data_IF_353788455531
#
_entry.id   IF_353788455531
#
_cell.length_a   1.000
_cell.length_b   1.000
_cell.length_c   1.000
_cell.angle_alpha   90.00
_cell.angle_beta   90.00
_cell.angle_gamma   90.00
#
_symmetry.space_group_name_H-M   'P 1'
#
loop_
_entity.id
_entity.type
_entity.pdbx_description
1 polymer ?
#
# COMPACT_ATOMS: atom_id res chain seq x y z
N UNK A 1 -1.95 23.86 -11.82
CA UNK A 1 -1.72 22.88 -10.56
C UNK A 1 -0.63 21.73 -11.26
N UNK A 2 0.11 21.88 -9.99
CA UNK A 2 1.18 20.50 -9.47
C UNK A 2 0.68 19.40 -10.53
N UNK A 3 1.27 18.19 -10.33
CA UNK A 3 1.72 17.09 -11.21
C UNK A 3 0.74 15.83 -10.07
N UNK A 4 1.63 15.93 -8.44
CA UNK A 4 0.70 15.48 -7.45
C UNK A 4 -0.48 16.32 -6.96
N UNK A 5 -0.94 17.57 -7.24
CA UNK A 5 -2.18 17.76 -6.59
C UNK A 5 -3.68 17.02 -7.74
N UNK A 6 -2.91 17.00 -9.29
CA UNK A 6 -3.88 16.42 -10.31
C UNK A 6 -3.67 15.00 -9.69
N UNK A 7 -2.84 14.14 -9.62
CA UNK A 7 -2.83 12.68 -9.52
C UNK A 7 -3.75 12.51 -7.70
N UNK A 8 -3.46 12.99 -6.57
CA UNK A 8 -4.39 13.09 -5.80
C UNK A 8 -5.69 13.45 -5.61
N UNK A 9 -6.44 14.04 -6.57
CA UNK A 9 -7.58 14.72 -6.87
C UNK A 9 -8.02 13.57 -8.23
N UNK A 10 -7.47 12.99 -8.78
CA UNK A 10 -7.70 11.40 -9.77
C UNK A 10 -7.78 10.51 -8.90
N UNK A 11 -8.36 10.22 -7.98
CA UNK A 11 -7.94 8.92 -6.87
C UNK A 11 -9.43 8.73 -7.08
N UNK A 12 -9.58 7.21 -7.17
CA UNK A 12 -10.51 6.18 -7.28
C UNK A 12 -10.46 4.59 -7.10
N UNK A 13 -11.29 3.94 -6.31
CA UNK A 13 -11.21 2.48 -5.74
C UNK A 13 -10.83 1.58 -6.77
N UNK A 14 -9.80 1.20 -6.92
CA UNK A 14 -10.09 0.22 -8.15
C UNK A 14 -10.01 -1.51 -7.04
N UNK A 15 -11.13 -2.22 -7.87
CA UNK A 15 -11.24 -3.70 -7.25
C UNK A 15 -10.75 -4.75 -7.82
N UNK A 16 -10.60 -4.66 -9.04
CA UNK A 16 -10.25 -5.72 -10.31
C UNK A 16 -8.95 -5.26 -10.97
N UNK A 17 -8.06 -6.52 -10.41
CA UNK A 17 -6.50 -6.43 -10.35
C UNK A 17 -6.22 -7.76 -11.72
N UNK A 18 -4.92 -7.39 -11.80
CA UNK A 18 -4.47 -8.38 -12.82
C UNK A 18 -3.76 -9.30 -11.95
N UNK A 19 -3.36 -11.10 -12.15
CA UNK A 19 -2.22 -11.39 -11.58
C UNK A 19 -0.73 -11.35 -11.73
N UNK A 20 -0.65 -10.15 -11.91
CA UNK A 20 0.79 -9.55 -11.75
C UNK A 20 1.61 -8.95 -10.48
N UNK A 21 2.56 -10.01 -10.31
CA UNK A 21 2.92 -9.51 -8.63
C UNK A 21 3.43 -8.26 -8.97
N UNK A 22 3.76 -7.55 -8.02
CA UNK A 22 4.22 -5.85 -7.84
C UNK A 22 5.45 -6.12 -7.06
N UNK A 23 6.56 -5.51 -8.75
CA UNK A 23 8.05 -5.98 -8.12
C UNK A 23 8.53 -5.32 -6.69
N UNK A 24 9.58 -5.50 -6.54
CA UNK A 24 9.93 -5.66 -4.83
C UNK A 24 10.58 -3.85 -5.00
N UNK A 25 11.43 -3.56 -6.19
CA UNK A 25 12.19 -1.73 -6.15
C UNK A 25 10.42 -1.22 -6.40
N UNK A 26 9.49 -1.35 -6.31
CA UNK A 26 7.84 -0.82 -6.41
C UNK A 26 7.65 -0.87 -5.03
N UNK A 27 7.21 -2.13 -4.55
CA UNK A 27 6.95 -2.04 -3.03
C UNK A 27 7.60 -1.32 -2.09
N UNK A 28 9.08 -1.29 -2.27
CA UNK A 28 10.35 -0.33 -1.38
C UNK A 28 9.91 0.88 -1.47
N UNK A 29 9.89 1.34 -2.85
CA UNK A 29 9.16 2.28 -2.98
C UNK A 29 8.22 3.32 -2.12
N UNK A 30 6.92 2.37 -2.33
CA UNK A 30 5.76 2.84 -1.79
C UNK A 30 6.20 2.41 -0.15
N UNK A 31 7.10 1.57 0.34
CA UNK A 31 7.08 1.78 2.12
C UNK A 31 7.57 2.74 2.35
N UNK A 32 8.66 2.94 1.52
CA UNK A 32 9.47 4.20 1.54
C UNK A 32 8.41 5.74 2.44
N UNK A 33 7.97 5.84 0.91
CA UNK A 33 6.72 6.81 1.05
C UNK A 33 6.18 7.01 2.01
N UNK A 34 5.90 5.70 2.26
CA UNK A 34 4.80 5.98 4.09
C UNK A 34 5.53 5.99 4.83
N UNK A 35 6.60 5.83 5.25
CA UNK A 35 7.30 5.83 6.71
C UNK A 35 7.88 7.29 6.67
N UNK A 36 7.89 8.48 5.40
CA UNK A 36 8.08 9.46 5.55
C UNK A 36 6.48 10.09 5.92
N UNK A 37 5.75 9.69 6.24
CA UNK A 37 4.46 10.29 6.56
C UNK A 37 4.36 11.22 8.55
N UNK A 38 4.21 11.89 8.52
CA UNK A 38 4.53 12.47 9.68
C UNK A 38 3.85 11.71 11.33
N UNK A 39 4.29 11.17 12.48
CA UNK A 39 4.00 10.33 13.03
C UNK A 39 4.30 10.94 14.29
N UNK A 40 3.44 11.44 15.20
CA UNK A 40 2.69 11.66 16.66
C UNK A 40 4.61 11.38 16.94
N UNK A 41 5.30 12.24 18.09
CA UNK A 41 6.29 12.28 18.49
C UNK A 41 7.22 11.81 17.95
N UNK A 42 7.41 11.29 16.56
CA UNK A 42 7.91 10.66 15.74
C UNK A 42 7.98 8.75 15.86
N UNK A 43 7.42 8.39 16.47
CA UNK A 43 6.51 7.17 17.56
C UNK A 43 6.46 6.30 16.38
N UNK A 44 6.37 6.36 15.12
CA UNK A 44 6.06 5.48 14.39
C UNK A 44 5.09 4.31 14.52
N UNK A 45 3.80 4.53 15.14
CA UNK A 45 3.43 3.57 16.02
C UNK A 45 2.18 2.90 15.14
N UNK A 46 2.82 2.02 14.42
CA UNK A 46 2.12 1.20 13.14
C UNK A 46 3.29 0.20 12.76
N UNK A 47 3.02 -0.91 11.84
CA UNK A 47 3.25 -1.54 11.74
C UNK A 47 2.72 -2.16 10.24
N UNK A 48 3.47 -2.47 9.27
CA UNK A 48 3.41 -2.87 7.73
C UNK A 48 3.50 -4.38 7.73
N UNK A 49 2.32 -5.74 7.48
CA UNK A 49 2.70 -6.96 7.23
C UNK A 49 2.46 -7.10 5.48
N UNK A 50 3.60 -7.26 5.27
CA UNK A 50 3.67 -7.99 3.49
C UNK A 50 3.05 -9.12 3.50
N UNK A 51 1.21 -9.46 3.26
CA UNK A 51 1.11 -10.96 2.63
C UNK A 51 1.34 -11.52 1.34
N UNK A 52 2.27 -12.56 0.82
CA UNK A 52 2.49 -12.46 -0.54
C UNK A 52 1.97 -14.47 -0.57
N UNK A 53 1.88 -15.32 0.24
CA UNK A 53 1.18 -16.85 0.38
C UNK A 53 -0.91 -16.05 -0.17
N UNK A 54 -0.54 -17.04 -1.18
CA UNK A 54 -2.16 -17.36 -1.59
C UNK A 54 -2.54 -17.84 -0.26
N UNK A 55 -2.02 -18.90 0.14
CA UNK A 55 -3.03 -19.41 1.19
C UNK A 55 -3.44 -18.45 2.71
N UNK A 56 -2.57 -17.37 2.77
CA UNK A 56 -2.67 -16.65 3.81
C UNK A 56 -3.72 -15.42 3.42
N UNK A 57 -3.96 -15.35 1.56
CA UNK A 57 -4.81 -13.98 1.12
C UNK A 57 -5.97 -14.83 1.44
N UNK A 58 -6.30 -15.91 0.99
CA UNK A 58 -7.63 -16.77 0.97
C UNK A 58 -7.77 -16.54 2.53
N UNK A 59 -7.16 -16.63 3.76
CA UNK A 59 -7.71 -17.11 4.97
C UNK A 59 -8.38 -15.67 5.31
N UNK A 60 -7.59 -14.47 5.21
CA UNK A 60 -7.82 -13.00 5.28
C UNK A 60 -9.27 -12.85 4.64
N UNK A 61 -9.11 -13.18 3.39
CA UNK A 61 -10.50 -12.93 2.51
C UNK A 61 -12.30 -13.84 2.86
N UNK A 62 -11.67 -15.01 3.97
CA UNK A 62 -12.92 -15.25 4.52
C UNK A 62 -13.14 -14.95 5.81
N UNK A 63 -12.96 -13.91 6.33
CA UNK A 63 -12.45 -13.00 7.67
C UNK A 63 -13.41 -11.30 7.54
N UNK A 64 -13.81 -11.64 6.07
CA UNK A 64 -14.73 -10.26 5.61
C UNK A 64 -15.99 -10.52 5.20
#
# INVERSE_FOLDING_TARGET
>A
MTETIKLMKAHTSVRRFKEQEIPQVDLNEILTAAQMASSWKNFQSYSVIVVRSQEKKDALYELV
#
